data_IF_070577180029
#
_entry.id   IF_070577180029
#
_cell.length_a   1.000
_cell.length_b   1.000
_cell.length_c   1.000
_cell.angle_alpha   90.00
_cell.angle_beta   90.00
_cell.angle_gamma   90.00
#
_symmetry.space_group_name_H-M   'P 1'
#
loop_
_entity.id
_entity.type
_entity.pdbx_description
1 polymer ?
#
# COMPACT_ATOMS: atom_id res chain seq x y z
N UNK A 1 2.21 2.97 -18.53
CA UNK A 1 1.80 3.55 -18.01
C UNK A 1 2.54 3.74 -16.63
N UNK A 2 3.60 4.74 -16.26
CA UNK A 2 4.36 4.96 -14.99
C UNK A 2 3.15 5.35 -13.63
N UNK A 3 3.26 4.63 -12.62
CA UNK A 3 2.56 4.66 -11.39
C UNK A 3 3.88 5.19 -10.41
N UNK A 4 2.46 5.69 -9.10
CA UNK A 4 3.00 5.91 -8.37
C UNK A 4 2.21 5.07 -7.22
N UNK A 5 2.43 4.49 -5.85
CA UNK A 5 1.62 4.03 -4.87
C UNK A 5 1.47 4.34 -3.62
N UNK A 6 0.74 4.78 -3.13
CA UNK A 6 0.43 5.13 -1.54
C UNK A 6 -0.01 3.97 -0.61
N UNK A 7 0.54 3.91 0.56
CA UNK A 7 0.15 2.50 1.51
C UNK A 7 0.18 2.96 2.41
N UNK A 8 -0.56 2.80 3.42
CA UNK A 8 -0.11 2.42 4.75
C UNK A 8 0.31 1.16 5.18
N UNK A 9 1.26 1.26 5.95
CA UNK A 9 2.10 0.16 6.17
C UNK A 9 0.88 -1.26 7.69
N UNK A 10 1.23 -2.55 7.27
CA UNK A 10 0.21 -3.05 8.04
C UNK A 10 1.13 -4.08 8.97
N UNK A 11 0.67 -4.98 9.67
CA UNK A 11 1.18 -5.92 10.43
C UNK A 11 1.65 -6.84 9.89
N UNK A 12 1.30 -7.45 8.06
CA UNK A 12 1.51 -8.34 7.58
C UNK A 12 2.35 -8.07 6.25
N UNK A 13 3.12 -6.82 6.78
CA UNK A 13 4.16 -5.95 5.84
C UNK A 13 5.29 -6.37 6.31
N UNK A 14 6.18 -6.83 5.60
CA UNK A 14 6.54 -6.51 4.59
C UNK A 14 6.33 -8.01 3.91
N UNK A 15 6.39 -8.91 4.72
CA UNK A 15 6.16 -10.29 4.66
C UNK A 15 5.67 -11.17 5.51
N UNK A 16 4.66 -12.00 5.46
CA UNK A 16 4.30 -12.50 6.85
C UNK A 16 3.94 -14.15 5.90
N UNK A 17 4.41 -15.01 7.10
CA UNK A 17 3.40 -16.60 6.91
C UNK A 17 4.66 -16.99 5.19
N UNK A 18 5.95 -16.80 5.20
CA UNK A 18 6.76 -16.58 4.09
C UNK A 18 6.35 -16.29 2.41
N UNK A 19 5.29 -15.51 2.74
CA UNK A 19 4.50 -14.38 1.38
C UNK A 19 4.99 -13.11 1.36
N UNK A 20 5.17 -12.56 0.11
CA UNK A 20 5.12 -11.14 0.41
C UNK A 20 3.58 -10.40 0.73
N UNK A 21 3.66 -9.12 1.56
CA UNK A 21 2.68 -8.67 1.87
C UNK A 21 1.40 -7.88 0.81
N UNK A 22 1.02 -7.30 1.03
CA UNK A 22 0.22 -6.88 -0.56
C UNK A 22 0.87 -5.80 -0.87
N UNK A 23 1.62 -4.97 -0.25
CA UNK A 23 2.85 -3.70 -0.91
C UNK A 23 3.53 -4.39 -1.91
N UNK A 24 4.15 -5.44 -1.25
CA UNK A 24 5.45 -6.10 -2.12
C UNK A 24 4.51 -6.44 -3.73
N UNK A 25 3.18 -6.99 -3.20
CA UNK A 25 2.79 -7.54 -4.37
C UNK A 25 2.03 -6.65 -5.68
N UNK A 26 1.93 -5.53 -5.26
CA UNK A 26 1.33 -4.89 -6.09
C UNK A 26 2.69 -3.91 -6.43
N UNK A 27 3.98 -3.80 -5.94
CA UNK A 27 5.43 -3.23 -6.49
C UNK A 27 5.77 -3.78 -7.53
N UNK A 28 5.50 -5.25 -7.34
CA UNK A 28 5.74 -6.57 -8.21
C UNK A 28 5.00 -6.19 -9.75
N UNK A 29 3.96 -6.35 -9.43
CA UNK A 29 2.89 -5.97 -11.06
C UNK A 29 3.28 -4.73 -11.81
N UNK A 30 2.26 -3.61 -10.42
CA UNK A 30 2.93 -2.47 -11.35
C UNK A 30 4.45 -1.85 -11.26
N UNK A 31 5.36 -2.02 -11.26
CA UNK A 31 6.72 -1.62 -10.91
C UNK A 31 6.88 -0.01 -10.72
N UNK A 32 5.92 0.65 -9.85
CA UNK A 32 5.96 2.12 -9.63
C UNK A 32 6.96 2.79 -9.35
N UNK A 33 7.57 3.91 -9.90
CA UNK A 33 8.32 5.08 -9.74
C UNK A 33 8.56 5.36 -8.33
N UNK A 34 7.18 5.48 -7.82
CA UNK A 34 7.52 5.88 -6.07
C UNK A 34 6.73 5.35 -5.36
N UNK A 35 6.82 5.09 -3.87
CA UNK A 35 6.07 4.38 -3.36
C UNK A 35 5.74 5.12 -2.14
N UNK A 36 4.75 5.50 -1.19
CA UNK A 36 5.15 6.39 -0.19
C UNK A 36 4.48 5.52 0.49
N UNK A 37 4.88 5.33 1.98
CA UNK A 37 4.89 4.38 3.08
C UNK A 37 4.36 5.46 4.01
N UNK A 38 3.37 5.22 4.69
CA UNK A 38 2.46 5.85 5.86
C UNK A 38 2.58 5.13 6.66
N UNK A 39 3.55 5.32 8.19
CA UNK A 39 3.51 4.89 9.02
C UNK A 39 3.42 5.33 10.20
N UNK A 40 2.19 4.16 11.13
CA UNK A 40 1.92 4.41 12.58
C UNK A 40 3.25 4.55 13.55
N UNK A 41 2.66 4.82 14.92
CA UNK A 41 3.92 4.81 15.89
C UNK A 41 4.34 3.51 15.99
N UNK A 42 3.37 2.27 15.46
CA UNK A 42 3.96 0.98 15.89
C UNK A 42 5.00 0.40 14.48
N UNK A 43 4.28 0.59 13.25
CA UNK A 43 4.74 0.69 12.26
C UNK A 43 6.47 1.36 12.06
N UNK A 44 6.50 2.40 12.63
CA UNK A 44 7.76 3.11 12.36
C UNK A 44 8.41 2.54 13.54
N UNK A 45 8.37 1.79 14.62
CA UNK A 45 9.64 0.89 15.81
C UNK A 45 10.18 0.14 14.86
N UNK A 46 9.14 -0.85 14.27
CA UNK A 46 9.93 -1.70 13.68
C UNK A 46 11.04 -1.69 12.11
N UNK A 47 10.19 -0.16 11.03
CA UNK A 47 11.31 0.80 10.63
C UNK A 47 12.60 1.44 10.69
N UNK A 48 12.24 1.73 12.20
CA UNK A 48 13.82 1.82 12.68
C UNK A 48 14.52 1.22 13.12
N UNK A 49 13.89 -0.37 13.64
CA UNK A 49 14.76 -1.23 14.28
C UNK A 49 15.40 -2.22 13.18
N UNK A 50 15.46 -2.15 12.43
CA UNK A 50 16.09 -3.23 11.07
C UNK A 50 15.95 -2.57 9.75
N UNK A 51 14.97 -1.52 8.93
CA UNK A 51 14.73 -0.76 8.00
C UNK A 51 13.72 -1.84 7.15
N UNK A 52 12.99 -2.64 7.68
CA UNK A 52 12.21 -3.77 7.36
C UNK A 52 11.44 -3.51 5.69
N UNK A 53 10.89 -2.32 5.62
CA UNK A 53 10.35 -2.18 4.48
C UNK A 53 10.56 -1.16 3.45
N UNK A 54 11.69 -0.90 3.91
CA UNK A 54 12.69 0.49 2.92
C UNK A 54 13.37 -0.88 1.94
N UNK A 55 14.40 -1.75 3.45
CA UNK A 55 14.91 -2.72 2.32
C UNK A 55 14.51 -3.49 1.40
N UNK A 56 13.31 -3.95 1.89
CA UNK A 56 12.87 -5.11 1.18
C UNK A 56 12.25 -4.40 0.04
N UNK A 57 11.37 -3.40 0.05
CA UNK A 57 11.37 -2.49 -1.30
C UNK A 57 12.20 -2.46 -2.37
N UNK A 58 13.72 -2.11 -1.67
CA UNK A 58 14.61 -1.90 -2.33
C UNK A 58 15.19 -3.14 -3.11
N UNK A 59 15.42 -4.40 -2.08
CA UNK A 59 15.80 -5.38 -2.69
C UNK A 59 14.63 -6.23 -3.98
N UNK A 60 13.31 -6.10 -3.50
CA UNK A 60 12.44 -6.27 -5.30
C UNK A 60 12.86 -5.22 -5.95
N UNK A 61 12.26 -4.34 -5.78
CA UNK A 61 13.49 -3.34 -7.07
C UNK A 61 14.37 -3.71 -7.73
N UNK A 62 15.27 -3.95 -6.78
CA UNK A 62 16.70 -4.65 -7.93
C UNK A 62 16.52 -6.23 -8.16
N UNK A 63 15.57 -7.14 -8.07
CA UNK A 63 15.66 -8.30 -8.22
C UNK A 63 14.65 -8.02 -9.53
N UNK A 64 13.69 -7.51 -9.46
CA UNK A 64 12.58 -7.52 -10.72
C UNK A 64 12.85 -6.56 -11.65
N UNK A 65 14.30 -5.31 -11.36
CA UNK A 65 14.88 -4.95 -12.63
C UNK A 65 14.12 -3.64 -12.69
N UNK A 66 13.70 -2.69 -11.81
CA UNK A 66 13.36 -1.56 -11.69
C UNK A 66 13.74 -0.34 -10.99
N UNK A 67 13.54 1.13 -10.98
CA UNK A 67 14.46 1.84 -10.34
C UNK A 67 13.29 2.32 -9.37
N UNK A 68 13.21 2.45 -8.07
CA UNK A 68 12.19 2.82 -6.89
C UNK A 68 12.35 4.03 -5.90
N UNK A 69 11.66 4.91 -5.95
CA UNK A 69 12.36 6.26 -5.21
C UNK A 69 11.12 6.06 -3.63
N UNK A 70 11.57 5.97 -2.71
CA UNK A 70 10.65 5.38 -1.65
C UNK A 70 10.54 6.82 -0.38
N UNK A 71 9.24 7.52 -0.41
CA UNK A 71 8.87 8.00 0.46
C UNK A 71 8.22 7.74 1.77
N UNK A 72 8.49 8.22 2.69
CA UNK A 72 7.80 7.78 4.31
C UNK A 72 6.73 9.31 5.06
N UNK A 73 5.79 8.58 5.37
CA UNK A 73 5.37 10.03 5.80
C UNK A 73 5.24 9.46 7.66
N UNK A 74 5.51 9.73 8.10
CA UNK A 74 5.89 9.19 9.23
C UNK A 74 5.07 9.75 10.59
N UNK A 75 4.61 9.02 11.45
CA UNK A 75 3.49 9.63 12.52
C UNK A 75 3.95 8.43 13.84
N UNK A 76 5.22 9.28 14.62
CA UNK A 76 5.21 8.48 15.81
C UNK A 76 3.97 8.89 16.61
N UNK A 77 3.36 9.71 16.80
CA UNK A 77 2.15 10.25 17.81
C UNK A 77 1.05 9.55 17.52
N UNK A 78 0.92 8.38 15.97
CA UNK A 78 0.00 7.98 15.92
C UNK A 78 -0.16 6.19 16.54
N UNK A 79 -0.53 6.44 18.04
CA UNK A 79 -1.06 4.84 18.56
C UNK A 79 -1.73 4.15 18.45
N UNK A 80 -3.24 4.94 17.94
CA UNK A 80 -4.09 4.30 17.56
C UNK A 80 -4.73 4.60 16.21
N UNK A 81 -4.44 3.99 15.19
CA UNK A 81 -4.57 3.98 14.04
C UNK A 81 -5.48 2.96 13.21
N UNK A 82 -7.05 2.64 14.09
CA UNK A 82 -7.79 2.43 14.11
C UNK A 82 -9.06 3.29 14.47
N UNK A 83 -8.82 4.49 14.91
CA UNK A 83 -9.63 5.94 14.57
C UNK A 83 -9.04 6.83 13.43
N UNK A 84 -10.40 7.61 13.01
CA UNK A 84 -10.59 7.97 11.73
C UNK A 84 -9.84 9.54 12.05
N UNK A 85 -10.60 9.99 12.74
CA UNK A 85 -9.77 11.35 13.48
C UNK A 85 -8.01 11.58 13.47
N UNK A 86 -7.48 10.43 13.41
CA UNK A 86 -6.38 10.68 13.92
C UNK A 86 -5.47 10.34 12.36
N UNK A 87 -6.04 10.33 11.74
CA UNK A 87 -5.26 10.00 10.00
C UNK A 87 -5.86 10.78 9.11
N UNK A 88 -7.17 10.88 9.32
CA UNK A 88 -8.25 11.15 8.20
C UNK A 88 -7.81 12.09 7.38
N UNK A 89 -6.87 13.44 7.84
CA UNK A 89 -6.50 14.69 7.00
C UNK A 89 -5.18 14.55 6.42
N UNK A 90 -4.37 13.16 6.99
CA UNK A 90 -2.86 12.89 6.58
C UNK A 90 -3.15 12.16 4.79
N UNK A 91 -3.97 11.52 4.99
CA UNK A 91 -4.17 10.73 3.76
C UNK A 91 -4.37 11.44 2.52
N UNK A 92 -5.93 12.41 2.95
CA UNK A 92 -6.23 13.14 1.96
C UNK A 92 -4.63 14.16 1.22
N UNK A 93 -4.26 14.94 2.15
CA UNK A 93 -3.13 15.70 2.00
C UNK A 93 -1.90 15.03 1.22
N UNK A 94 -1.25 13.40 2.07
CA UNK A 94 -0.41 12.38 0.94
C UNK A 94 -0.70 12.58 -0.49
N UNK A 95 -2.25 12.26 -0.44
CA UNK A 95 -2.84 11.86 -2.02
C UNK A 95 -2.15 12.62 -2.81
N UNK A 96 -3.03 14.11 -2.73
CA UNK A 96 -2.68 15.24 -3.20
C UNK A 96 -1.52 16.00 -3.75
N UNK A 97 -0.45 15.72 -2.38
CA UNK A 97 1.44 15.39 -2.14
C UNK A 97 1.63 14.98 -3.63
N UNK A 98 1.12 13.41 -3.45
CA UNK A 98 1.88 12.42 -5.10
C UNK A 98 1.32 13.08 -5.81
N UNK A 99 -0.10 13.38 -5.97
CA UNK A 99 -0.28 13.80 -7.48
C UNK A 99 0.24 15.21 -8.20
N UNK A 100 0.12 15.80 -6.79
CA UNK A 100 1.10 17.01 -7.56
C UNK A 100 2.77 16.84 -7.74
N UNK A 101 3.29 16.07 -7.30
CA UNK A 101 4.42 15.77 -7.35
C UNK A 101 4.94 14.95 -8.44
N UNK A 102 3.52 13.94 -9.13
CA UNK A 102 3.87 12.82 -10.28
C UNK A 102 2.73 13.63 -10.98
N UNK A 103 2.22 14.47 -11.58
CA UNK A 103 1.13 14.58 -12.16
C UNK A 103 0.76 13.73 -13.69
N UNK A 104 1.56 13.60 -13.90
CA UNK A 104 1.56 12.49 -15.28
C UNK A 104 1.54 10.82 -14.94
N UNK A 105 1.50 10.30 -13.93
CA UNK A 105 1.50 9.02 -12.86
C UNK A 105 0.11 8.81 -12.55
N UNK A 106 -0.12 7.77 -13.05
CA UNK A 106 -1.34 6.61 -12.65
C UNK A 106 -0.86 6.78 -11.13
N UNK A 107 -2.08 7.09 -10.06
CA UNK A 107 -2.14 7.11 -8.43
C UNK A 107 -2.51 5.85 -8.36
N UNK A 108 -2.12 5.07 -7.41
CA UNK A 108 -2.68 4.12 -6.75
C UNK A 108 -2.62 3.63 -5.16
N UNK A 109 -3.46 3.69 -4.64
CA UNK A 109 -3.71 3.20 -3.05
C UNK A 109 -4.17 2.01 -2.68
N UNK A 110 -3.30 1.16 -1.78
CA UNK A 110 -3.32 0.08 -1.55
C UNK A 110 -4.59 -0.37 -0.44
N UNK A 111 -5.45 -1.02 -0.86
CA UNK A 111 -6.42 -0.89 -0.14
C UNK A 111 -6.35 -2.51 0.78
N UNK A 112 -5.68 -3.49 0.83
CA UNK A 112 -4.79 -4.07 1.25
C UNK A 112 -4.54 -4.31 2.40
N UNK A 113 -4.05 -2.95 3.01
CA UNK A 113 -2.95 -2.98 3.90
C UNK A 113 -3.15 -1.94 4.93
N UNK A 114 -3.06 -2.21 6.47
CA UNK A 114 -3.08 -1.02 7.51
C UNK A 114 -4.50 -1.77 8.16
N UNK A 115 -5.05 -0.80 8.84
CA UNK A 115 -6.22 -0.95 9.67
C UNK A 115 -7.52 -1.14 9.37
N UNK A 116 -8.24 -1.50 9.35
CA UNK A 116 -10.02 -1.76 9.19
C UNK A 116 -9.93 -0.62 8.48
N UNK A 117 -9.71 0.37 9.74
CA UNK A 117 -10.37 2.31 9.33
C UNK A 117 -9.49 2.98 8.03
N UNK A 118 -8.33 2.43 8.15
CA UNK A 118 -7.55 2.95 7.42
C UNK A 118 -7.76 2.45 5.72
N UNK A 119 -8.13 1.18 5.99
CA UNK A 119 -8.71 0.89 4.21
C UNK A 119 -9.68 1.48 4.05
N UNK A 120 -10.62 1.47 4.76
CA UNK A 120 -11.73 2.47 4.97
C UNK A 120 -12.24 3.28 4.26
N UNK A 121 -11.39 4.38 5.04
CA UNK A 121 -10.87 5.89 4.43
C UNK A 121 -10.22 5.80 2.93
N UNK A 122 -9.46 5.66 2.94
CA UNK A 122 -8.75 4.97 1.44
C UNK A 122 -10.04 5.01 0.73
N UNK A 123 -10.66 3.91 0.45
CA UNK A 123 -11.92 3.68 -0.58
C UNK A 123 -12.81 4.86 -0.39
N UNK A 124 -13.57 5.68 0.67
CA UNK A 124 -13.67 6.63 0.22
C UNK A 124 -12.94 7.63 -0.48
N UNK A 125 -12.05 7.74 -0.15
CA UNK A 125 -10.65 8.62 -0.49
C UNK A 125 -11.01 8.06 -2.24
N UNK A 126 -10.99 7.58 -2.74
CA UNK A 126 -10.72 6.84 -4.62
C UNK A 126 -12.17 7.58 -4.99
N UNK A 127 -13.44 7.89 -3.92
CA UNK A 127 -14.66 8.50 -4.82
C UNK A 127 -14.58 10.17 -4.52
N UNK A 128 -13.38 10.54 -4.16
CA UNK A 128 -13.48 11.80 -3.91
C UNK A 128 -13.85 12.75 -5.45
N UNK A 129 -13.84 13.83 -5.74
CA UNK A 129 -13.97 14.90 -6.92
C UNK A 129 -13.02 15.23 -6.47
N UNK A 130 -11.79 15.62 -7.62
CA UNK A 130 -10.58 16.07 -7.86
C UNK A 130 -9.49 15.61 -7.34
N UNK A 131 -9.39 14.28 -7.01
CA UNK A 131 -8.33 12.74 -6.66
C UNK A 131 -8.23 12.08 -8.28
N UNK A 132 -7.32 11.73 -8.64
CA UNK A 132 -7.05 10.95 -9.92
C UNK A 132 -6.86 9.41 -8.70
N UNK A 133 -6.80 9.01 -8.07
CA UNK A 133 -6.98 7.62 -7.79
C UNK A 133 -7.55 6.13 -7.89
N UNK A 134 -6.81 5.47 -7.71
CA UNK A 134 -7.38 3.95 -8.22
C UNK A 134 -7.09 3.08 -6.90
N UNK A 135 -8.01 2.45 -6.70
CA UNK A 135 -7.50 1.66 -5.24
C UNK A 135 -7.59 0.21 -5.74
N UNK A 136 -6.42 -0.58 -5.85
CA UNK A 136 -5.76 -1.73 -5.47
C UNK A 136 -6.09 -2.61 -4.17
N UNK A 137 -6.89 -3.52 -5.19
CA UNK A 137 -7.30 -4.67 -3.61
C UNK A 137 -6.54 -5.60 -4.16
N UNK A 138 -5.59 -6.37 -2.72
CA UNK A 138 -4.73 -8.09 -3.04
C UNK A 138 -5.66 -9.05 -2.84
N UNK A 139 -6.02 -9.92 -3.65
CA UNK A 139 -7.01 -10.95 -3.32
C UNK A 139 -6.20 -12.04 -2.23
N UNK A 140 -6.41 -12.42 -0.90
CA UNK A 140 -5.84 -13.20 -0.09
C UNK A 140 -6.01 -14.53 -0.27
N UNK A 141 -5.50 -15.50 -0.60
CA UNK A 141 -5.85 -17.01 -0.65
C UNK A 141 -6.40 -17.48 0.23
N UNK A 142 -7.42 -17.88 0.17
CA UNK A 142 -8.26 -18.86 0.71
C UNK A 142 -7.92 -20.01 1.37
N UNK A 143 -8.03 -20.12 2.72
CA UNK A 143 -7.36 -21.21 3.05
C UNK A 143 -8.72 -22.37 3.16
N UNK A 144 -7.98 -23.24 2.24
CA UNK A 144 -9.06 -24.63 2.26
C UNK A 144 -8.62 -25.24 3.79
N UNK A 145 -10.03 -25.91 4.36
CA UNK A 145 -10.22 -26.67 5.72
C UNK A 145 -10.10 -28.26 5.44
N UNK A 146 -9.72 -28.38 4.66
CA UNK A 146 -10.07 -29.81 4.23
C UNK A 146 -8.86 -31.22 4.08
N UNK A 147 -7.14 -30.92 4.82
CA UNK A 147 -6.21 -31.58 4.98
C UNK A 147 -5.40 -31.59 3.66
N UNK A 148 -6.13 -30.91 2.52
CA UNK A 148 -5.05 -30.79 1.72
C UNK A 148 -3.90 -29.69 1.52
N UNK A 149 -2.68 -30.36 0.91
CA UNK A 149 -1.96 -29.18 1.13
C UNK A 149 -2.14 -28.09 0.29
N UNK A 150 -2.59 -26.72 0.74
CA UNK A 150 -3.09 -25.45 -0.33
C UNK A 150 -1.17 -25.41 -0.73
N UNK A 151 -1.77 -25.61 -2.77
CA UNK A 151 -1.10 -24.90 -3.71
C UNK A 151 -1.37 -23.73 -3.13
N UNK A 152 0.39 -23.02 -3.01
CA UNK A 152 0.17 -21.77 -3.07
C UNK A 152 -0.52 -20.94 -3.66
N UNK A 153 -1.43 -20.54 -4.50
CA UNK A 153 -1.66 -19.35 -5.53
C UNK A 153 -0.84 -17.96 -4.92
N UNK A 154 -0.20 -17.48 -6.22
CA UNK A 154 -0.20 -16.65 -6.17
C UNK A 154 -1.24 -15.54 -5.66
N UNK A 155 -0.61 -14.02 -4.94
CA UNK A 155 -2.03 -13.31 -4.40
C UNK A 155 -2.67 -13.08 -6.47
N UNK A 156 -3.60 -12.77 -6.84
CA UNK A 156 -4.37 -12.41 -7.27
C UNK A 156 -4.33 -10.51 -7.64
N UNK A 157 -3.20 -9.65 -8.03
CA UNK A 157 -3.50 -8.61 -8.07
C UNK A 157 -4.42 -7.84 -9.10
N UNK A 158 -4.86 -8.71 -10.34
CA UNK A 158 -5.42 -8.44 -11.10
C UNK A 158 -7.08 -7.63 -10.52
N UNK A 159 -7.76 -7.87 -9.15
CA UNK A 159 -8.57 -7.12 -8.68
C UNK A 159 -8.20 -5.87 -8.00
N UNK A 160 -8.31 -4.93 -9.07
CA UNK A 160 -8.48 -3.79 -8.28
C UNK A 160 -9.60 -2.71 -9.02
N UNK A 161 -10.17 -1.86 -7.76
CA UNK A 161 -10.88 -1.05 -7.62
C UNK A 161 -10.76 0.01 -8.78
N UNK A 162 -11.54 0.18 -10.33
CA UNK A 162 -10.95 1.74 -10.84
C UNK A 162 -12.67 2.28 -10.49
N UNK A 163 -11.94 3.25 -9.86
CA UNK A 163 -13.16 4.07 -8.98
C UNK A 163 -12.14 5.67 -9.68
N UNK A 164 -13.55 6.51 -10.44
CA UNK A 164 -12.98 7.75 -10.88
C UNK A 164 -12.29 7.65 -12.44
N UNK A 165 -12.29 7.01 -12.97
CA UNK A 165 -11.68 6.81 -14.91
C UNK A 165 -12.23 7.58 -15.29
N UNK A 166 -13.91 7.86 -15.16
CA UNK A 166 -14.59 8.92 -15.84
C UNK A 166 -14.82 10.31 -15.58
N UNK A 167 -14.15 10.69 -14.34
CA UNK A 167 -14.58 11.82 -13.35
C UNK A 167 -13.76 12.76 -13.74
#
# INVERSE_FOLDING_TARGET
>A
MKTVLFSPVGGTDPISNYRDGSILHICRKYKPDCVMLYLSAEMLEYQRLDDRYRRTLQMLAEEVGFQLEILEEERPDLTNPQRFDEFYNDFERCLHKLQKLYPKHRLLVNLSSGTPAMKSELAVLTLLVGLRVQGIQVDTPVHRHNGQREELKAYDVDLFWECNEDR
#
